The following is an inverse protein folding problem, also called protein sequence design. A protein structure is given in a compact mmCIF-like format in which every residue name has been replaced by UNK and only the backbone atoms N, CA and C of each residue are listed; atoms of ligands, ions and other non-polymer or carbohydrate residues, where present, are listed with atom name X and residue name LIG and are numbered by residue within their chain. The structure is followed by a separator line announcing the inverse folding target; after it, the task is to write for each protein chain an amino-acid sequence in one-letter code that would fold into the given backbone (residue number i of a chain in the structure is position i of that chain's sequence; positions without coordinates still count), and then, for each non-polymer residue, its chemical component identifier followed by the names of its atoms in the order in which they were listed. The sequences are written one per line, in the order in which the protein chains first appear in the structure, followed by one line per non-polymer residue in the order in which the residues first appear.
data_IF_150460927660
#
_entry.id   IF_150460927660
#
_cell.length_a   1.000
_cell.length_b   1.000
_cell.length_c   1.000
_cell.angle_alpha   90.00
_cell.angle_beta   90.00
_cell.angle_gamma   90.00
#
_symmetry.space_group_name_H-M   'P 1'
#
loop_
_entity.id
_entity.type
_entity.pdbx_description
1 polymer ?
#
# COMPACT_ATOMS: atom_id res chain seq x y z
N UNK A 1 12.25 2.19 -22.00
CA UNK A 1 12.88 3.01 -21.27
C UNK A 1 12.02 2.78 -19.79
N UNK A 2 12.49 2.40 -18.97
CA UNK A 2 12.00 2.91 -17.40
C UNK A 2 11.75 3.76 -16.91
N UNK A 3 11.08 4.16 -16.40
CA UNK A 3 10.40 5.60 -15.78
C UNK A 3 10.21 5.23 -14.15
N UNK A 4 11.14 5.50 -13.69
CA UNK A 4 11.01 6.05 -12.25
C UNK A 4 10.11 6.94 -11.38
N UNK A 5 9.37 6.41 -10.87
CA UNK A 5 7.98 7.35 -10.73
C UNK A 5 8.16 7.50 -9.12
N UNK A 6 8.62 6.58 -8.60
CA UNK A 6 9.31 7.11 -7.00
C UNK A 6 10.19 6.45 -6.42
N UNK A 7 10.57 7.00 -5.33
CA UNK A 7 12.21 6.84 -4.47
C UNK A 7 11.71 6.62 -3.27
N UNK A 8 12.27 5.51 -2.31
CA UNK A 8 12.31 5.31 -1.07
C UNK A 8 11.12 4.68 -0.55
N UNK A 9 10.23 4.12 -1.19
CA UNK A 9 9.14 3.01 -0.80
C UNK A 9 9.41 1.55 -0.58
N UNK A 10 9.41 1.74 0.77
CA UNK A 10 9.40 0.38 1.80
C UNK A 10 8.32 -0.20 1.83
N UNK A 11 7.23 0.20 1.53
CA UNK A 11 5.61 -0.87 1.29
C UNK A 11 4.90 -0.28 -0.09
N UNK A 12 4.48 -1.21 -0.91
CA UNK A 12 3.37 -1.03 -1.58
C UNK A 12 2.20 -1.67 -0.89
N UNK A 13 0.70 -1.81 -0.73
CA UNK A 13 -0.04 -2.67 -0.83
C UNK A 13 -1.34 -2.13 -1.78
N UNK A 14 -1.94 -3.23 -2.09
CA UNK A 14 -2.70 -2.58 -3.04
C UNK A 14 -4.28 -3.66 -2.81
N UNK A 15 -5.34 -2.70 -2.23
CA UNK A 15 -6.44 -4.04 -2.13
C UNK A 15 -7.40 -3.98 -3.19
N UNK A 16 -8.16 -4.75 -3.38
CA UNK A 16 -8.84 -5.16 -4.78
C UNK A 16 -10.44 -4.90 -3.77
N UNK A 17 -11.23 -4.41 -4.05
CA UNK A 17 -12.76 -4.05 -3.48
C UNK A 17 -13.77 -4.46 -4.37
N UNK A 18 -14.94 -5.42 -4.03
CA UNK A 18 -16.40 -5.33 -4.51
C UNK A 18 -17.00 -4.25 -4.38
N UNK A 19 -18.63 -3.82 -4.56
CA UNK A 19 -19.39 -3.26 -4.63
C UNK A 19 -19.72 -3.11 -3.09
N UNK A 20 -19.90 -4.00 -2.45
CA UNK A 20 -19.78 -3.95 -0.72
C UNK A 20 -18.55 -3.62 -0.18
N UNK A 21 -17.19 -3.31 -0.32
CA UNK A 21 -16.00 -3.07 -0.26
C UNK A 21 -15.59 -4.51 0.66
N UNK A 22 -15.75 -5.41 0.35
CA UNK A 22 -15.13 -6.69 0.46
C UNK A 22 -13.92 -6.97 -0.47
N UNK A 23 -12.51 -7.13 0.29
CA UNK A 23 -11.33 -7.72 -0.62
C UNK A 23 -11.66 -8.90 -0.83
N UNK A 24 -11.23 -8.85 -2.32
CA UNK A 24 -11.25 -10.13 -3.50
C UNK A 24 -10.33 -10.63 -3.85
N UNK A 25 -9.03 -10.28 -3.19
CA UNK A 25 -7.59 -10.91 -2.87
C UNK A 25 -8.01 -12.13 -2.05
N UNK A 26 -7.47 -13.67 -2.98
CA UNK A 26 -7.95 -14.61 -2.20
C UNK A 26 -6.36 -15.59 -1.19
N UNK A 27 -6.60 -15.32 -0.02
CA UNK A 27 -5.09 -15.42 0.85
C UNK A 27 -4.26 -16.52 0.85
N UNK A 28 -4.97 -17.41 -0.23
CA UNK A 28 -3.92 -18.61 -0.76
C UNK A 28 -2.94 -18.28 -1.87
N UNK A 29 -3.64 -17.49 -2.40
CA UNK A 29 -2.57 -17.23 -4.00
C UNK A 29 -2.33 -15.63 -4.05
N UNK A 30 -2.69 -14.83 -2.94
CA UNK A 30 -1.98 -13.23 -3.05
C UNK A 30 -2.85 -13.08 -4.21
N UNK A 31 -3.90 -13.01 -4.87
CA UNK A 31 -3.99 -12.29 -6.43
C UNK A 31 -5.71 -12.70 -6.45
N UNK A 32 -6.39 -11.60 -6.65
CA UNK A 32 -7.59 -11.95 -7.15
C UNK A 32 -8.39 -12.60 -8.31
N UNK A 33 -9.14 -13.79 -7.76
CA UNK A 33 -9.51 -15.30 -8.76
C UNK A 33 -10.44 -14.12 -10.30
N UNK A 34 -10.05 -14.92 -11.51
CA UNK A 34 -9.92 -14.65 -12.61
C UNK A 34 -11.37 -14.44 -12.83
N UNK A 35 -12.14 -14.99 -11.57
CA UNK A 35 -13.70 -15.21 -12.12
C UNK A 35 -14.16 -13.91 -11.47
N UNK A 36 -13.68 -13.50 -10.14
CA UNK A 36 -14.16 -12.24 -9.48
C UNK A 36 -13.23 -10.99 -9.88
N UNK A 37 -12.35 -10.82 -10.68
CA UNK A 37 -11.75 -9.27 -11.87
C UNK A 37 -12.86 -8.79 -11.88
N UNK A 38 -14.43 -9.20 -12.46
CA UNK A 38 -15.68 -8.19 -13.53
C UNK A 38 -16.37 -7.58 -12.09
N UNK A 39 -15.73 -8.25 -10.88
CA UNK A 39 -16.30 -7.40 -9.55
C UNK A 39 -15.63 -5.95 -8.83
N UNK A 40 -14.49 -6.29 -9.33
CA UNK A 40 -13.65 -5.03 -8.80
C UNK A 40 -14.34 -3.34 -8.88
N UNK A 41 -14.78 -2.84 -8.13
CA UNK A 41 -15.49 -1.68 -8.00
C UNK A 41 -14.76 -0.53 -7.39
N UNK A 42 -13.36 -0.40 -6.52
CA UNK A 42 -12.32 0.16 -6.37
C UNK A 42 -11.50 -0.48 -6.04
N UNK A 43 -10.20 0.33 -5.66
CA UNK A 43 -8.80 -0.39 -5.42
C UNK A 43 -8.62 1.14 -4.59
N UNK A 44 -8.44 0.09 -3.18
CA UNK A 44 -7.31 0.84 -2.45
C UNK A 44 -6.16 1.12 -2.02
N UNK A 45 -4.85 1.77 -2.66
CA UNK A 45 -3.81 1.57 -2.48
C UNK A 45 -3.10 2.59 -1.44
N UNK A 46 -2.28 1.61 -0.41
CA UNK A 46 -1.65 2.24 0.73
C UNK A 46 0.19 2.11 0.50
N UNK A 47 0.63 3.39 0.68
CA UNK A 47 2.15 3.02 0.47
C UNK A 47 2.78 3.98 1.33
N UNK A 48 3.91 3.18 2.12
CA UNK A 48 4.66 3.83 3.01
C UNK A 48 6.28 4.62 2.26
N UNK A 49 6.53 5.58 2.50
CA UNK A 49 7.62 6.14 2.17
C UNK A 49 8.24 6.73 2.83
N UNK A 50 9.83 6.51 2.87
CA UNK A 50 10.87 6.47 3.58
C UNK A 50 11.52 8.10 3.58
N UNK A 51 12.13 8.99 4.52
CA UNK A 51 12.37 9.84 4.60
C UNK A 51 13.78 10.65 3.72
N UNK A 52 14.07 9.55 2.96
CA UNK A 52 15.66 9.48 1.88
C UNK A 52 16.33 8.18 2.32
N UNK A 53 17.50 8.31 1.50
CA UNK A 53 18.56 6.66 1.80
C UNK A 53 19.50 6.65 3.01
N UNK A 54 19.50 8.29 3.86
CA UNK A 54 20.66 8.79 4.78
C UNK A 54 20.02 9.74 5.42
N UNK A 55 19.56 9.75 7.00
CA UNK A 55 19.30 10.36 7.60
C UNK A 55 20.63 11.87 7.80
N UNK A 56 19.86 12.84 7.30
CA UNK A 56 20.54 14.50 7.78
C UNK A 56 21.23 14.31 8.99
N UNK A 57 22.52 14.41 9.37
CA UNK A 57 23.38 14.94 10.55
C UNK A 57 22.26 15.56 11.17
N UNK A 58 21.65 16.37 10.90
CA UNK A 58 20.83 17.41 11.83
C UNK A 58 19.60 16.94 12.33
N UNK A 59 19.25 15.96 12.00
CA UNK A 59 17.76 15.81 11.79
C UNK A 59 17.44 14.57 13.71
N UNK A 60 16.80 15.27 14.87
CA UNK A 60 17.12 14.63 15.40
C UNK A 60 16.46 12.84 15.16
N UNK A 61 17.54 12.67 15.69
CA UNK A 61 17.47 10.80 15.63
C UNK A 61 16.52 10.25 16.69
N UNK A 62 15.55 9.58 16.18
CA UNK A 62 14.24 9.08 16.57
C UNK A 62 13.93 7.55 16.21
N UNK A 63 13.68 6.91 16.99
CA UNK A 63 13.82 5.38 16.74
C UNK A 63 12.21 4.98 15.66
N UNK A 64 12.09 4.92 14.96
CA UNK A 64 10.19 4.74 14.22
C UNK A 64 10.16 3.18 14.60
N UNK A 65 9.15 2.75 15.77
CA UNK A 65 8.89 1.28 15.65
C UNK A 65 7.88 1.02 15.87
N UNK A 66 6.88 2.63 14.67
CA UNK A 66 5.96 2.52 13.98
C UNK A 66 5.03 1.02 13.07
N UNK A 67 4.19 -0.09 13.44
CA UNK A 67 3.74 -0.49 12.53
C UNK A 67 2.58 -0.19 11.62
N UNK A 68 2.63 -0.14 9.91
CA UNK A 68 1.67 0.24 9.26
C UNK A 68 1.16 -0.33 8.86
N UNK A 69 -0.37 -0.06 8.81
CA UNK A 69 -1.45 -0.84 8.39
C UNK A 69 -2.04 -0.65 7.09
N UNK A 70 -2.82 -0.76 6.35
CA UNK A 70 -3.62 -0.66 5.10
C UNK A 70 -5.38 0.27 5.68
N UNK A 71 -5.90 0.57 5.12
CA UNK A 71 -7.18 0.46 5.35
C UNK A 71 -8.37 -0.35 5.55
N UNK A 72 -7.74 -1.85 5.36
CA UNK A 72 -8.66 -3.25 5.86
C UNK A 72 -7.60 -3.68 7.18
N UNK A 73 -7.22 -2.75 8.03
CA UNK A 73 -6.30 -3.23 9.25
C UNK A 73 -5.51 -4.22 9.52
N UNK A 74 -5.34 -4.23 8.19
CA UNK A 74 -3.88 -5.37 8.07
C UNK A 74 -2.55 -4.77 7.65
N UNK A 75 -1.61 -5.17 8.24
CA UNK A 75 -0.09 -4.98 8.04
C UNK A 75 0.18 -4.72 6.84
N UNK A 76 1.11 -3.75 6.81
CA UNK A 76 1.54 -3.70 5.02
C UNK A 76 3.46 -3.95 5.32
N UNK A 77 3.94 -2.94 6.47
CA UNK A 77 4.95 -2.97 6.75
C UNK A 77 5.50 -2.94 8.70
N UNK A 78 5.59 -4.03 9.08
CA UNK A 78 6.26 -4.03 10.14
C UNK A 78 7.51 -3.16 11.41
N UNK A 79 7.53 -3.05 12.25
CA UNK A 79 8.34 -2.09 12.62
C UNK A 79 9.85 -2.13 12.51
N UNK A 80 10.26 -1.35 11.71
CA UNK A 80 11.57 -1.66 11.22
C UNK A 80 12.64 -0.70 12.39
N UNK A 81 12.27 -0.63 13.36
CA UNK A 81 13.40 -0.04 14.60
C UNK A 81 14.26 0.97 14.11
N UNK A 82 14.35 0.77 13.03
CA UNK A 82 15.33 2.04 12.63
C UNK A 82 15.14 3.41 13.30
N UNK A 83 16.63 4.08 12.96
CA UNK A 83 16.11 5.80 12.80
C UNK A 83 15.08 6.86 11.99
N UNK A 84 14.98 5.70 10.47
CA UNK A 84 14.47 6.63 9.29
C UNK A 84 13.03 6.81 9.85
N UNK A 85 12.29 8.36 9.19
CA UNK A 85 11.30 8.58 9.22
C UNK A 85 10.12 8.18 8.03
N UNK A 86 9.14 7.19 8.35
CA UNK A 86 8.39 7.19 7.32
C UNK A 86 7.05 7.66 7.13
N UNK A 87 6.50 7.68 6.40
CA UNK A 87 4.96 8.21 6.27
C UNK A 87 4.28 7.45 5.57
N UNK A 88 2.93 7.11 5.72
CA UNK A 88 1.45 6.48 5.01
C UNK A 88 0.80 7.10 3.88
N UNK A 89 1.13 7.42 2.89
CA UNK A 89 -0.22 7.46 2.19
C UNK A 89 -1.31 6.20 1.85
N UNK A 90 -2.35 6.54 1.72
CA UNK A 90 -3.64 6.05 1.70
C UNK A 90 -4.67 7.11 0.63
N UNK A 91 -5.25 5.79 -0.59
CA UNK A 91 -6.36 6.77 -1.07
C UNK A 91 -6.80 5.15 -1.87
N UNK A 92 -8.27 6.15 -1.92
CA UNK A 92 -9.11 4.53 -2.74
C UNK A 92 -9.46 5.64 -4.10
N UNK A 93 -9.25 4.41 -5.31
CA UNK A 93 -9.81 4.53 -6.21
C UNK A 93 -10.94 3.88 -6.91
N UNK A 94 -12.45 4.72 -7.58
CA UNK A 94 -13.31 3.99 -7.86
C UNK A 94 -13.46 3.82 -9.08
N UNK A 95 -13.13 2.36 -9.84
CA UNK A 95 -12.51 1.64 -10.85
C UNK A 95 -14.63 1.64 -12.12
N UNK A 96 -15.18 2.07 -11.66
CA UNK A 96 -16.06 2.02 -12.20
C UNK A 96 -16.27 1.66 -13.81
N UNK A 97 -15.39 1.60 -14.27
CA UNK A 97 -15.02 1.16 -16.34
C UNK A 97 -14.57 0.03 -16.02
N UNK A 98 -14.06 -1.02 -15.08
CA UNK A 98 -13.63 -2.25 -15.35
C UNK A 98 -15.42 -3.58 -15.53
N UNK A 99 -16.07 -3.24 -15.46
CA UNK A 99 -17.54 -3.75 -15.60
C UNK A 99 -18.01 -4.15 -16.85
N UNK A 100 -17.58 -3.44 -18.10
CA UNK A 100 -18.19 -3.21 -19.42
C UNK A 100 -17.24 -4.23 -20.28
N UNK A 101 -17.52 -5.01 -20.22
CA UNK A 101 -17.12 -6.45 -21.42
C UNK A 101 -18.41 -6.86 -22.05
#
# INVERSE_FOLDING_TARGET
LEQVVALNIDALNIVYLDQDGTDLIDPATGSVPADDTRDIRSVQITIVGRSGEQLPVLFNSGTDNTSYINQQDTEILGAQNDEFRRMRLTSEVKVRNMGLL
#
